data_IF_428286587140
#
_entry.id   IF_428286587140
#
_cell.length_a   1.000
_cell.length_b   1.000
_cell.length_c   1.000
_cell.angle_alpha   90.00
_cell.angle_beta   90.00
_cell.angle_gamma   90.00
#
_symmetry.space_group_name_H-M   'P 1'
#
loop_
_entity.id
_entity.type
_entity.pdbx_description
1 polymer ?
#
# COMPACT_ATOMS: atom_id res chain seq x y z
N UNK A 1 21.47 -6.17 -0.69
CA UNK A 1 20.43 -6.48 -1.56
C UNK A 1 19.61 -7.60 -0.74
N UNK A 2 18.80 -8.36 -1.10
CA UNK A 2 18.54 -9.54 -0.47
C UNK A 2 19.09 -10.47 -0.04
N UNK A 3 20.16 -10.81 -0.10
CA UNK A 3 20.95 -11.65 0.42
C UNK A 3 21.43 -11.02 1.38
N UNK A 4 21.81 -9.46 2.05
CA UNK A 4 22.03 -8.43 2.70
C UNK A 4 21.10 -8.78 3.78
N UNK A 5 19.79 -8.58 3.22
CA UNK A 5 18.24 -8.51 4.08
C UNK A 5 18.33 -9.75 5.32
N UNK A 6 18.77 -11.12 4.31
CA UNK A 6 18.35 -12.23 4.80
C UNK A 6 19.65 -12.13 5.94
N UNK A 7 20.53 -12.10 5.42
CA UNK A 7 21.98 -12.07 6.32
C UNK A 7 22.08 -11.13 7.77
N UNK A 8 20.89 -10.39 7.83
CA UNK A 8 20.85 -9.23 8.75
C UNK A 8 19.37 -9.94 9.38
N UNK A 9 19.17 -10.83 8.89
CA UNK A 9 18.19 -11.58 10.18
C UNK A 9 16.68 -11.15 9.44
N UNK A 10 16.10 -10.72 8.43
CA UNK A 10 15.01 -10.64 8.06
C UNK A 10 14.45 -12.30 7.20
N UNK A 11 12.92 -12.09 7.94
CA UNK A 11 12.53 -13.37 7.48
C UNK A 11 11.94 -13.38 6.12
N UNK A 12 11.75 -14.60 5.26
CA UNK A 12 11.16 -14.94 3.75
C UNK A 12 9.56 -14.27 4.32
N UNK A 13 9.08 -13.88 4.96
CA UNK A 13 7.71 -13.28 5.01
C UNK A 13 7.79 -11.90 4.75
N UNK A 14 8.95 -11.47 5.57
CA UNK A 14 9.29 -9.82 5.69
C UNK A 14 9.84 -9.41 3.95
N UNK A 15 10.28 -10.36 3.60
CA UNK A 15 11.40 -9.73 2.03
C UNK A 15 10.01 -9.60 1.10
N UNK A 16 8.99 -11.43 1.51
CA UNK A 16 7.80 -11.12 0.60
C UNK A 16 6.73 -10.13 0.14
N UNK A 17 7.02 -9.31 1.89
CA UNK A 17 6.11 -8.40 2.20
C UNK A 17 6.73 -6.81 1.37
N UNK A 18 7.80 -6.69 1.55
CA UNK A 18 8.50 -5.62 0.75
C UNK A 18 8.20 -5.85 -0.41
N UNK A 19 8.34 -6.90 -1.33
CA UNK A 19 8.54 -7.47 -2.69
C UNK A 19 7.00 -6.99 -3.13
N UNK A 20 6.02 -7.41 -2.44
CA UNK A 20 4.73 -7.08 -2.61
C UNK A 20 4.27 -5.40 -2.99
N UNK A 21 5.21 -5.06 -2.04
CA UNK A 21 4.37 -3.52 -1.58
C UNK A 21 5.57 -2.59 -2.44
N UNK A 22 5.98 -3.23 -3.52
CA UNK A 22 6.65 -2.46 -4.50
C UNK A 22 6.23 -2.99 -5.35
N UNK A 23 5.84 -1.48 -6.31
CA UNK A 23 4.59 -1.38 -7.62
C UNK A 23 5.82 -1.63 -9.08
N UNK A 24 4.68 -2.65 -9.51
CA UNK A 24 5.60 -2.95 -10.63
C UNK A 24 6.07 -1.81 -12.14
N UNK A 25 6.70 -1.46 -12.75
CA UNK A 25 6.47 -0.80 -13.86
C UNK A 25 5.49 -1.31 -15.06
N UNK A 26 4.47 -0.29 -15.60
CA UNK A 26 3.42 -0.37 -15.79
C UNK A 26 2.10 -0.75 -15.26
N UNK A 27 2.28 -1.45 -13.98
CA UNK A 27 1.00 -1.86 -13.08
C UNK A 27 0.48 -1.00 -13.07
N UNK A 28 -0.96 -1.28 -12.68
CA UNK A 28 -1.91 0.26 -12.35
C UNK A 28 -2.45 0.23 -11.15
N UNK A 29 -2.27 1.34 -10.57
CA UNK A 29 -2.73 1.70 -8.82
C UNK A 29 -3.61 0.00 -8.57
N UNK A 30 -4.60 -0.02 -9.29
CA UNK A 30 -6.06 -0.78 -8.85
C UNK A 30 -5.48 -2.41 -8.86
N UNK A 31 -4.45 -2.82 -9.91
CA UNK A 31 -3.75 -4.14 -9.90
C UNK A 31 -2.61 -4.08 -8.81
N UNK A 32 -1.91 -3.17 -8.83
CA UNK A 32 -1.18 -2.96 -7.39
C UNK A 32 -1.98 -3.50 -6.23
N UNK A 33 -2.72 -2.70 -6.24
CA UNK A 33 -3.48 -3.08 -4.39
C UNK A 33 -4.24 -4.45 -4.49
N UNK A 34 -4.84 -4.62 -5.57
CA UNK A 34 -5.05 -6.38 -5.56
C UNK A 34 -3.78 -7.01 -5.11
N UNK A 35 -2.71 -6.88 -5.99
CA UNK A 35 -1.73 -7.99 -5.49
C UNK A 35 -1.21 -7.41 -3.87
N UNK A 36 -1.21 -6.61 -3.92
CA UNK A 36 -0.83 -6.34 -2.27
C UNK A 36 -1.65 -6.71 -1.28
N UNK A 37 -3.25 -7.00 -1.36
CA UNK A 37 -4.09 -7.30 -0.79
C UNK A 37 -3.92 -9.52 -0.42
N UNK A 38 -2.78 -9.54 -1.58
CA UNK A 38 -3.08 -11.30 -1.16
C UNK A 38 -1.85 -11.49 -0.29
N UNK A 39 -0.79 -10.11 -0.17
CA UNK A 39 0.09 -10.99 1.20
C UNK A 39 -0.52 -9.92 2.51
N UNK A 40 -0.34 -11.47 3.39
CA UNK A 40 -1.17 -10.35 4.55
C UNK A 40 -0.29 -9.46 4.99
N UNK A 41 1.03 -9.65 5.61
CA UNK A 41 1.74 -8.28 5.83
C UNK A 41 1.66 -6.99 5.37
N UNK A 42 1.92 -7.21 3.83
CA UNK A 42 1.91 -6.15 2.94
C UNK A 42 1.13 -5.26 3.18
N UNK A 43 -0.58 -6.10 2.80
CA UNK A 43 -2.10 -5.56 3.04
C UNK A 43 -1.98 -5.33 4.44
N UNK A 44 -1.92 -5.63 5.97
CA UNK A 44 -1.77 -4.66 6.96
C UNK A 44 -0.54 -3.65 7.16
N UNK A 45 0.30 -3.27 6.13
CA UNK A 45 1.17 -2.40 6.54
C UNK A 45 0.64 -1.57 5.21
N UNK A 46 0.24 -1.27 4.20
CA UNK A 46 -0.55 -0.81 2.88
C UNK A 46 -1.98 -0.07 3.68
N UNK A 47 -3.15 -0.69 4.57
CA UNK A 47 -4.01 -0.56 5.00
C UNK A 47 -3.84 0.92 5.91
N UNK A 48 -2.66 0.91 6.90
CA UNK A 48 -2.32 1.63 7.76
C UNK A 48 -1.46 3.52 6.87
N UNK A 49 -0.93 3.02 5.61
CA UNK A 49 -0.07 3.94 4.90
C UNK A 49 -1.46 4.47 3.98
N UNK A 50 -2.69 3.39 3.48
CA UNK A 50 -3.95 4.41 2.79
C UNK A 50 -4.31 5.23 3.92
N UNK A 51 -4.74 4.53 5.28
CA UNK A 51 -5.35 5.62 6.26
C UNK A 51 -4.53 6.94 6.26
N UNK A 52 -3.24 6.67 6.55
CA UNK A 52 -2.87 7.81 6.83
C UNK A 52 -2.90 8.82 5.91
N UNK A 53 -3.27 8.65 4.40
CA UNK A 53 -3.26 9.74 3.30
C UNK A 53 -4.51 10.00 3.57
N UNK A 54 -5.38 9.49 3.62
CA UNK A 54 -7.00 9.62 3.63
C UNK A 54 -6.77 10.61 5.06
N UNK A 55 -6.23 11.05 5.99
CA UNK A 55 -6.07 11.96 6.48
C UNK A 55 -6.54 13.49 6.26
N UNK A 56 -7.68 13.75 6.48
CA UNK A 56 -7.54 14.83 5.55
C UNK A 56 -7.96 16.23 6.56
N UNK A 57 -7.12 16.33 7.95
CA UNK A 57 -6.89 17.15 8.90
C UNK A 57 -5.73 17.95 8.32
N UNK A 58 -5.07 17.21 7.62
CA UNK A 58 -3.64 17.67 7.41
C UNK A 58 -3.91 18.98 6.24
N UNK A 59 -5.15 18.81 5.55
CA UNK A 59 -5.80 19.67 4.28
C UNK A 59 -6.25 21.24 5.16
N UNK A 60 -5.75 21.93 4.95
CA UNK A 60 -5.87 23.58 4.85
C UNK A 60 -7.29 23.63 4.05
N UNK A 61 -7.24 23.41 2.63
CA UNK A 61 -8.45 23.67 1.55
C UNK A 61 -8.20 22.48 0.99
N UNK A 62 -9.30 21.87 0.28
CA UNK A 62 -9.78 20.24 -0.27
C UNK A 62 -9.85 20.81 -1.90
N UNK A 63 -8.87 20.63 -2.68
CA UNK A 63 -9.11 21.03 -4.22
C UNK A 63 -9.74 19.94 -4.70
N UNK A 64 -9.61 19.65 -6.13
CA UNK A 64 -10.57 18.98 -6.59
C UNK A 64 -9.47 17.95 -6.98
N UNK A 65 -8.09 17.99 -7.05
CA UNK A 65 -7.36 16.83 -6.99
C UNK A 65 -7.12 16.09 -5.80
N UNK A 66 -7.07 16.49 -4.69
CA UNK A 66 -7.60 15.81 -3.54
C UNK A 66 -8.78 14.74 -3.45
N UNK A 67 -10.14 15.67 -4.18
CA UNK A 67 -11.12 14.57 -4.82
C UNK A 67 -10.81 13.12 -4.98
N UNK A 68 -9.92 13.78 -5.73
CA UNK A 68 -9.74 12.34 -6.58
C UNK A 68 -8.74 11.21 -6.46
N UNK A 69 -8.00 12.04 -5.57
CA UNK A 69 -6.80 10.95 -4.33
C UNK A 69 -7.69 10.36 -3.56
N UNK A 70 -8.43 11.23 -2.93
CA UNK A 70 -9.28 10.41 -1.67
C UNK A 70 -9.85 9.39 -2.30
N UNK A 71 -10.71 9.77 -3.88
CA UNK A 71 -11.59 8.68 -3.96
C UNK A 71 -10.52 7.44 -4.34
N UNK A 72 -9.48 7.59 -5.11
CA UNK A 72 -8.77 6.35 -4.81
C UNK A 72 -8.26 5.43 -4.00
N UNK A 73 -7.38 6.33 -3.03
CA UNK A 73 -7.18 5.75 -1.85
C UNK A 73 -8.69 5.26 -0.94
N UNK A 74 -9.67 5.71 -0.88
CA UNK A 74 -10.80 4.78 -0.36
C UNK A 74 -11.11 3.39 -0.93
N UNK A 75 -11.34 4.02 -2.51
CA UNK A 75 -11.22 2.69 -3.10
C UNK A 75 -10.30 1.48 -3.28
N UNK A 76 -8.59 1.65 -2.59
CA UNK A 76 -7.85 0.88 -2.44
C UNK A 76 -8.02 0.15 -0.97
N UNK A 77 -8.64 1.30 0.26
CA UNK A 77 -9.03 0.23 1.45
C UNK A 77 -9.77 -0.47 1.54
N UNK A 78 -10.86 0.02 0.88
CA UNK A 78 -11.93 -1.02 0.35
C UNK A 78 -11.54 -2.72 -0.18
N UNK A 79 -10.84 -2.81 -0.95
CA UNK A 79 -10.17 -3.77 -1.33
C UNK A 79 -9.06 -4.68 -0.64
N UNK A 80 -7.95 -3.49 0.08
CA UNK A 80 -7.47 -3.98 1.24
C UNK A 80 -8.36 -4.89 2.51
N UNK A 81 -9.05 -4.20 2.92
CA UNK A 81 -9.96 -4.88 4.17
C UNK A 81 -11.02 -5.61 3.72
N UNK A 82 -11.42 -6.17 2.84
CA UNK A 82 -12.03 -7.44 2.57
C UNK A 82 -10.83 -8.84 1.97
N UNK A 83 -9.38 -8.02 2.20
CA UNK A 83 -8.67 -9.39 2.05
C UNK A 83 -8.71 -9.84 1.70
#
# INVERSE_FOLDING_TARGET
MIQELEGFGFSDVVVDAVASLTRKRGESYEDFVVRVSKNELARMVKIEDVKDNLNLTRLSTITDKDLVRIQKYHSALMVLMRG
#
